data_IF_069496476930
#
_entry.id   IF_069496476930
#
_cell.length_a   1.000
_cell.length_b   1.000
_cell.length_c   1.000
_cell.angle_alpha   90.00
_cell.angle_beta   90.00
_cell.angle_gamma   90.00
#
_symmetry.space_group_name_H-M   'P 1'
#
loop_
_entity.id
_entity.type
_entity.pdbx_description
1 polymer ?
#
# COMPACT_ATOMS: atom_id res chain seq x y z
N UNK A 1 -0.13 -22.89 4.15
CA UNK A 1 -0.91 -21.53 3.55
C UNK A 1 -0.18 -21.10 2.04
N UNK A 2 -0.51 -20.91 1.27
CA UNK A 2 0.32 -20.09 0.03
C UNK A 2 -0.49 -19.31 -0.56
N UNK A 3 -0.66 -18.36 -0.19
CA UNK A 3 -1.90 -17.14 -0.60
C UNK A 3 -1.24 -16.05 -0.06
N UNK A 4 -2.45 -15.36 -0.14
CA UNK A 4 -1.72 -13.89 0.72
C UNK A 4 -1.65 -13.59 2.42
N UNK A 5 -2.69 -14.70 2.92
CA UNK A 5 -2.62 -14.93 4.33
C UNK A 5 -1.10 -15.53 4.91
N UNK A 6 -0.43 -16.45 4.29
CA UNK A 6 0.83 -16.77 4.28
C UNK A 6 1.72 -15.27 4.64
N UNK A 7 1.59 -14.26 3.78
CA UNK A 7 2.25 -13.12 3.95
C UNK A 7 2.16 -12.31 4.93
N UNK A 8 0.66 -12.42 5.13
CA UNK A 8 0.20 -11.80 6.51
C UNK A 8 0.85 -11.99 8.03
N UNK A 9 0.58 -13.72 7.90
CA UNK A 9 1.29 -13.95 8.93
C UNK A 9 2.92 -14.19 9.12
N UNK A 10 3.30 -13.87 8.03
CA UNK A 10 5.10 -14.16 8.13
C UNK A 10 5.48 -12.02 8.79
N UNK A 11 4.37 -11.63 7.91
CA UNK A 11 4.82 -9.83 8.20
C UNK A 11 4.59 -9.24 9.40
N UNK A 12 3.48 -10.11 10.61
CA UNK A 12 2.95 -9.75 11.51
C UNK A 12 4.22 -10.01 12.64
N UNK A 13 5.29 -10.91 12.71
CA UNK A 13 6.63 -11.44 13.19
C UNK A 13 7.65 -10.50 12.76
N UNK A 14 7.56 -9.74 11.70
CA UNK A 14 8.65 -9.09 11.05
C UNK A 14 8.74 -7.69 12.10
N UNK A 15 9.95 -7.01 12.19
CA UNK A 15 10.07 -5.33 12.57
C UNK A 15 9.52 -4.86 11.63
N UNK A 16 9.47 -4.72 10.52
CA UNK A 16 8.35 -3.93 9.14
C UNK A 16 6.76 -4.72 9.06
N UNK A 17 5.73 -4.95 9.78
CA UNK A 17 5.01 -5.78 9.07
C UNK A 17 4.05 -5.21 7.87
N UNK A 18 5.10 -5.21 6.94
CA UNK A 18 4.08 -4.33 5.80
C UNK A 18 4.04 -5.85 4.91
N UNK A 19 2.90 -5.68 4.37
CA UNK A 19 2.75 -6.69 3.07
C UNK A 19 2.12 -6.06 1.99
N UNK A 20 2.80 -5.87 0.81
CA UNK A 20 2.72 -5.31 -0.57
C UNK A 20 1.67 -6.24 -1.59
N UNK A 21 0.92 -5.82 -1.71
CA UNK A 21 -0.09 -6.40 -3.03
C UNK A 21 0.39 -5.40 -4.20
N UNK A 22 1.51 -6.14 -5.38
CA UNK A 22 1.80 -5.61 -6.41
C UNK A 22 0.91 -6.45 -7.37
N UNK A 23 0.56 -5.46 -8.24
CA UNK A 23 0.51 -5.87 -9.75
C UNK A 23 -0.60 -4.65 -10.66
N UNK A 24 -0.70 -4.96 -11.83
CA UNK A 24 -0.71 -3.33 -12.72
C UNK A 24 -2.73 -3.08 -12.11
N UNK A 25 -2.81 -1.78 -12.76
CA UNK A 25 -4.34 -1.80 -12.68
C UNK A 25 -5.41 -2.92 -12.74
N UNK A 26 -6.85 -3.30 -12.35
CA UNK A 26 -7.24 -4.31 -12.68
C UNK A 26 -6.70 -5.67 -12.59
N UNK A 27 -5.85 -5.87 -11.82
CA UNK A 27 -5.16 -7.65 -11.40
C UNK A 27 -6.44 -7.95 -10.36
N UNK A 28 -7.06 -7.16 -10.01
CA UNK A 28 -8.05 -7.95 -8.70
C UNK A 28 -7.56 -7.72 -7.69
N UNK A 29 -6.38 -6.91 -7.30
CA UNK A 29 -6.34 -6.47 -5.76
C UNK A 29 -7.12 -6.24 -5.11
N UNK A 30 -8.11 -5.47 -5.56
CA UNK A 30 -9.36 -4.88 -4.90
C UNK A 30 -10.12 -5.69 -4.25
N UNK A 31 -10.49 -6.80 -5.24
CA UNK A 31 -11.22 -7.81 -4.94
C UNK A 31 -11.11 -8.86 -3.69
N UNK A 32 -9.36 -9.08 -3.93
CA UNK A 32 -8.82 -10.36 -3.00
C UNK A 32 -8.40 -9.60 -1.90
N UNK A 33 -8.27 -7.98 -1.60
CA UNK A 33 -8.04 -7.45 -0.27
C UNK A 33 -9.65 -7.33 0.54
N UNK A 34 -10.54 -7.41 -0.33
CA UNK A 34 -11.87 -7.15 0.11
C UNK A 34 -12.28 -8.04 1.22
N UNK A 35 -12.35 -9.59 0.23
CA UNK A 35 -12.74 -10.78 0.44
C UNK A 35 -11.61 -11.57 1.54
N UNK A 36 -10.38 -11.12 1.43
CA UNK A 36 -9.64 -11.30 3.31
C UNK A 36 -10.10 -10.47 4.82
N UNK A 37 -10.06 -9.71 4.26
CA UNK A 37 -10.39 -8.38 4.66
C UNK A 37 -11.75 -8.71 6.05
N UNK A 38 -12.52 -9.44 4.74
CA UNK A 38 -13.86 -9.77 5.39
C UNK A 38 -14.07 -10.93 6.09
N UNK A 39 -13.02 -11.99 5.78
CA UNK A 39 -12.92 -13.54 6.38
C UNK A 39 -12.99 -13.43 7.68
N UNK A 40 -11.55 -11.71 8.06
CA UNK A 40 -10.46 -12.06 9.05
C UNK A 40 -11.45 -10.89 9.97
N UNK A 41 -12.03 -10.19 9.68
CA UNK A 41 -13.03 -9.33 10.25
C UNK A 41 -12.55 -7.96 10.76
N UNK A 42 -11.13 -8.09 9.77
CA UNK A 42 -10.21 -6.87 9.75
C UNK A 42 -10.56 -5.50 8.35
N UNK A 43 -10.63 -4.06 9.49
CA UNK A 43 -10.39 -2.95 8.54
C UNK A 43 -9.76 -2.85 6.84
N UNK A 44 -10.54 -2.43 6.34
CA UNK A 44 -10.87 -2.39 5.06
C UNK A 44 -10.46 -0.85 4.26
N UNK A 45 -9.63 0.33 3.84
CA UNK A 45 -9.82 1.30 3.78
C UNK A 45 -9.30 1.63 2.37
N UNK A 46 -10.06 2.51 1.17
CA UNK A 46 -10.23 2.80 0.42
C UNK A 46 -9.21 4.29 0.75
N UNK A 47 -8.08 4.39 0.85
CA UNK A 47 -7.12 5.47 1.29
C UNK A 47 -6.96 6.77 0.38
N UNK A 48 -7.77 6.59 -0.69
CA UNK A 48 -7.36 8.24 -1.40
C UNK A 48 -9.03 8.74 -0.95
N UNK A 49 -9.68 8.02 -1.44
CA UNK A 49 -11.16 8.25 -0.35
C UNK A 49 -10.54 9.29 0.70
N UNK A 50 -10.58 8.85 1.85
CA UNK A 50 -10.38 8.99 3.29
C UNK A 50 -9.44 10.66 3.26
N UNK A 51 -8.23 10.31 2.51
CA UNK A 51 -7.40 11.14 2.36
C UNK A 51 -7.74 12.43 1.84
N UNK A 52 -8.50 11.98 0.39
CA UNK A 52 -9.04 13.10 -0.16
C UNK A 52 -10.36 14.00 1.03
N UNK A 53 -10.80 13.01 1.94
CA UNK A 53 -12.03 14.36 2.90
C UNK A 53 -11.58 15.00 3.85
N UNK A 54 -10.04 14.50 3.85
CA UNK A 54 -9.09 15.07 5.12
C UNK A 54 -8.40 16.32 4.59
N UNK A 55 -7.71 16.19 2.73
CA UNK A 55 -7.20 17.36 2.28
C UNK A 55 -7.95 18.79 1.40
N UNK A 56 -9.29 18.49 1.70
CA UNK A 56 -10.41 19.64 1.50
C UNK A 56 -10.41 20.42 1.86
N UNK A 57 -10.09 20.63 3.11
CA UNK A 57 -9.60 21.73 4.55
C UNK A 57 -8.20 22.20 4.21
N UNK A 58 -7.17 21.35 3.85
CA UNK A 58 -5.98 21.83 4.02
C UNK A 58 -5.84 22.45 2.64
N UNK A 59 -4.74 23.68 2.67
CA UNK A 59 -4.46 24.28 1.98
C UNK A 59 -3.08 23.59 0.91
N UNK A 60 -3.44 23.89 -0.23
CA UNK A 60 -2.66 23.03 -1.37
C UNK A 60 -0.87 23.18 -1.04
N UNK A 61 -0.27 24.22 0.01
CA UNK A 61 0.93 24.27 -0.05
C UNK A 61 1.08 23.69 1.13
N UNK A 62 0.08 23.05 2.29
CA UNK A 62 -0.16 22.39 3.28
C UNK A 62 0.11 20.70 3.10
N UNK A 63 -0.77 20.21 2.20
CA UNK A 63 -0.55 18.91 1.88
C UNK A 63 -0.01 18.23 2.04
N UNK A 64 1.20 18.57 1.65
CA UNK A 64 2.59 17.69 1.49
C UNK A 64 3.22 17.42 3.13
N UNK A 65 3.27 18.52 3.82
CA UNK A 65 3.46 18.44 5.08
C UNK A 65 2.31 18.01 6.07
N UNK A 66 1.63 18.29 6.26
CA UNK A 66 0.18 17.50 6.63
C UNK A 66 -0.15 15.89 6.40
N UNK A 67 0.16 15.43 5.69
CA UNK A 67 -0.27 14.32 4.72
C UNK A 67 0.32 13.07 5.56
N UNK A 68 1.43 12.75 5.97
CA UNK A 68 1.75 11.76 7.50
C UNK A 68 0.27 11.69 8.20
N UNK A 69 0.50 13.17 9.00
CA UNK A 69 -0.19 13.24 10.12
C UNK A 69 -1.76 12.63 9.84
N UNK A 70 -2.17 13.07 8.62
CA UNK A 70 -3.70 12.95 8.31
C UNK A 70 -3.46 11.25 8.21
N UNK A 71 -3.05 10.56 7.65
CA UNK A 71 -2.58 9.01 7.78
C UNK A 71 -2.92 8.28 8.97
N UNK A 72 -1.55 8.77 9.58
CA UNK A 72 -1.32 8.54 10.91
C UNK A 72 -3.02 8.08 11.72
N UNK A 73 -3.19 10.06 11.48
CA UNK A 73 -4.82 9.86 12.22
C UNK A 73 -5.90 9.01 11.82
N UNK A 74 -6.06 8.54 10.62
CA UNK A 74 -6.68 7.62 10.06
C UNK A 74 -6.89 6.39 10.60
N UNK A 75 -5.14 6.34 10.18
CA UNK A 75 -5.54 4.44 11.01
C UNK A 75 -5.46 4.16 12.62
N UNK A 76 -5.43 5.17 13.02
CA UNK A 76 -5.54 5.05 15.16
C UNK A 76 -7.06 5.28 15.43
N UNK A 77 -8.11 5.05 14.33
CA UNK A 77 -9.46 5.37 14.47
C UNK A 77 -9.59 4.01 14.69
N UNK A 78 -8.77 2.76 14.03
CA UNK A 78 -8.92 1.48 13.93
C UNK A 78 -8.47 1.17 15.26
N UNK A 79 -8.99 0.03 16.25
CA UNK A 79 -8.01 -0.77 17.61
C UNK A 79 -7.65 -1.76 15.95
N UNK A 80 -7.85 -2.23 15.49
CA UNK A 80 -7.12 -3.42 14.91
C UNK A 80 -5.88 -3.47 14.56
N UNK A 81 -5.23 -4.58 14.62
CA UNK A 81 -3.82 -4.99 14.45
C UNK A 81 -3.24 -5.08 13.21
N UNK A 82 -4.39 -5.48 12.24
CA UNK A 82 -4.33 -5.12 10.69
C UNK A 82 -5.13 -4.59 9.76
N UNK A 83 -4.56 -3.68 8.96
CA UNK A 83 -5.44 -2.76 8.20
C UNK A 83 -5.18 -3.30 6.83
N UNK A 84 -5.86 -3.55 6.17
CA UNK A 84 -5.77 -3.10 4.63
C UNK A 84 -5.94 -1.98 4.00
N UNK A 85 -5.07 -1.26 3.55
CA UNK A 85 -5.43 -0.30 2.64
C UNK A 85 -4.87 -0.05 1.34
N UNK A 86 -6.22 -0.30 0.30
CA UNK A 86 -6.54 -0.17 -1.21
C UNK A 86 -6.82 1.25 -1.69
N UNK A 87 -6.17 1.38 -2.93
CA UNK A 87 -6.01 2.85 -3.95
C UNK A 87 -5.27 3.50 -2.83
N UNK A 88 -4.03 3.65 -3.02
CA UNK A 88 -2.87 4.21 -2.59
C UNK A 88 -2.14 5.10 -3.48
N UNK A 89 -2.69 5.38 -4.31
CA UNK A 89 -2.31 6.59 -5.64
C UNK A 89 -2.05 7.40 -5.39
N UNK A 90 -2.65 8.36 -4.59
CA UNK A 90 -2.36 9.50 -3.79
C UNK A 90 -1.05 9.81 -3.40
N UNK A 91 -1.03 8.49 -2.31
CA UNK A 91 0.72 8.66 -1.70
C UNK A 91 1.51 8.87 -2.74
N UNK A 92 1.52 8.74 -4.38
CA UNK A 92 2.51 9.00 -5.49
C UNK A 92 2.14 10.44 -6.24
N UNK A 93 1.25 10.74 -5.62
CA UNK A 93 1.17 12.24 -6.57
C UNK A 93 1.93 13.62 -5.88
N UNK A 94 3.10 13.24 -7.40
CA UNK A 94 3.71 14.57 -7.36
C UNK A 94 4.07 16.17 -6.14
N UNK A 95 2.53 16.17 -5.99
CA UNK A 95 2.39 17.56 -4.97
C UNK A 95 2.76 17.11 -3.75
N UNK A 96 2.57 16.00 -3.31
CA UNK A 96 2.81 15.45 -1.89
C UNK A 96 4.19 15.53 -1.41
N UNK A 97 5.16 15.44 -2.37
CA UNK A 97 6.38 15.80 -2.23
C UNK A 97 7.19 14.14 -0.95
N UNK A 98 6.37 13.00 -1.12
CA UNK A 98 6.93 12.01 -0.09
C UNK A 98 7.88 10.82 -0.81
N UNK A 99 8.32 10.03 -0.54
CA UNK A 99 8.43 8.52 -0.57
C UNK A 99 7.58 7.99 -0.03
N UNK A 100 6.56 6.91 -0.65
CA UNK A 100 5.21 6.46 -0.84
C UNK A 100 5.56 5.10 0.26
N UNK A 101 6.59 4.30 -0.63
CA UNK A 101 7.49 3.10 0.23
C UNK A 101 7.94 3.44 1.78
N UNK A 102 8.38 4.51 2.05
CA UNK A 102 8.93 4.55 2.95
C UNK A 102 7.76 4.98 4.47
N UNK A 103 6.83 5.97 3.75
CA UNK A 103 5.71 6.34 4.41
C UNK A 103 5.18 4.52 4.90
N UNK A 104 4.80 3.93 4.09
CA UNK A 104 3.94 2.37 4.02
C UNK A 104 5.04 1.78 5.15
N UNK A 105 6.05 1.39 5.10
CA UNK A 105 7.04 0.96 6.32
C UNK A 105 6.65 1.53 7.14
N UNK A 106 6.93 3.24 7.67
CA UNK A 106 7.06 3.86 8.86
C UNK A 106 5.72 3.05 9.68
N UNK A 107 4.21 3.39 8.56
CA UNK A 107 2.86 2.95 9.58
C UNK A 107 2.76 1.70 9.93
N UNK A 108 3.85 0.75 9.23
CA UNK A 108 3.56 -0.59 9.63
C UNK A 108 4.60 -1.38 10.79
N UNK A 109 5.42 -0.35 11.29
CA UNK A 109 6.01 -0.46 12.99
C UNK A 109 5.00 -0.38 13.82
N UNK A 110 3.81 0.21 13.60
CA UNK A 110 2.91 0.27 14.49
C UNK A 110 2.07 -0.64 14.31
N UNK A 111 1.18 -0.80 12.99
CA UNK A 111 0.12 -1.97 12.85
C UNK A 111 1.11 -3.09 11.38
N UNK A 112 0.48 -4.32 11.60
CA UNK A 112 0.24 -5.07 10.20
C UNK A 112 -0.50 -4.16 8.69
N UNK A 113 0.10 -4.30 8.26
CA UNK A 113 -0.12 -2.97 7.21
C UNK A 113 -0.35 -3.91 5.68
N UNK A 114 -1.33 -4.04 5.31
CA UNK A 114 -1.34 -4.79 3.59
C UNK A 114 -1.72 -3.75 2.96
N UNK A 115 -1.27 -3.35 1.93
CA UNK A 115 -1.70 -2.25 1.43
C UNK A 115 -1.32 -2.53 -0.54
N UNK A 116 -2.51 -2.32 -1.32
CA UNK A 116 -2.38 -1.95 -2.99
C UNK A 116 -0.83 -1.18 -3.03
N UNK A 117 -0.46 -2.16 -4.44
CA UNK A 117 0.62 -1.11 -4.94
C UNK A 117 0.52 -1.16 -6.35
N UNK A 118 0.29 -0.14 -7.35
CA UNK A 118 0.09 -0.31 -8.65
C UNK A 118 0.83 -0.44 -9.60
N UNK A 119 1.74 -1.63 -9.66
CA UNK A 119 2.98 -1.73 -10.41
C UNK A 119 3.51 -3.00 -10.28
N UNK A 120 4.42 -3.17 -10.65
CA UNK A 120 4.90 -4.48 -11.14
C UNK A 120 6.45 -5.48 -10.05
N UNK A 121 6.65 -6.17 -9.65
CA UNK A 121 7.47 -6.59 -8.74
C UNK A 121 7.83 -7.93 -9.35
N UNK A 122 9.52 -7.75 -10.18
CA UNK A 122 10.51 -8.76 -10.74
C UNK A 122 10.62 -9.74 -9.31
N UNK A 123 10.80 -9.72 -8.09
CA UNK A 123 11.55 -10.83 -7.24
C UNK A 123 12.91 -10.22 -6.68
N UNK A 124 12.93 -8.91 -7.39
CA UNK A 124 14.28 -7.83 -6.98
C UNK A 124 13.74 -6.27 -7.14
N UNK A 125 13.05 -5.94 -7.78
CA UNK A 125 12.91 -4.57 -8.34
C UNK A 125 10.88 -4.50 -7.75
N UNK A 126 10.59 -3.26 -7.11
CA UNK A 126 9.32 -3.21 -7.04
C UNK A 126 9.67 -1.55 -7.96
N UNK A 127 8.12 -1.55 -8.82
CA UNK A 127 8.24 -0.36 -9.56
C UNK A 127 7.01 0.19 -9.70
N UNK A 128 6.35 1.48 -9.49
CA UNK A 128 5.12 2.06 -9.61
C UNK A 128 4.81 3.14 -10.80
N UNK A 129 3.85 3.25 -11.51
CA UNK A 129 3.64 3.33 -12.87
C UNK A 129 5.36 3.24 -13.76
N UNK A 130 4.91 3.28 -15.30
CA UNK A 130 5.50 3.14 -16.40
C UNK A 130 6.82 4.28 -16.60
N UNK A 131 7.60 4.17 -16.83
CA UNK A 131 9.04 5.02 -17.08
C UNK A 131 8.66 6.00 -18.11
N UNK A 132 8.79 7.44 -17.18
CA UNK A 132 8.69 8.58 -17.97
C UNK A 132 7.25 9.36 -17.20
N UNK A 133 6.77 8.62 -16.68
CA UNK A 133 5.58 9.04 -16.00
C UNK A 133 5.93 9.90 -14.72
N UNK A 134 5.44 11.04 -14.39
CA UNK A 134 5.64 11.79 -13.11
C UNK A 134 5.88 11.36 -11.98
N UNK A 135 4.98 10.64 -11.51
CA UNK A 135 4.95 9.99 -10.57
C UNK A 135 5.82 8.27 -10.13
N UNK A 136 6.56 7.91 -12.01
CA UNK A 136 7.06 7.09 -11.47
C UNK A 136 8.59 6.09 -10.41
N UNK A 137 7.80 5.32 -9.92
CA UNK A 137 8.81 4.88 -8.89
C UNK A 137 9.71 3.58 -8.96
N UNK A 138 11.01 3.26 -8.86
CA UNK A 138 11.87 2.37 -8.49
C UNK A 138 11.99 1.85 -7.45
N UNK A 139 12.04 0.56 -6.70
CA UNK A 139 13.12 0.62 -5.78
C UNK A 139 13.11 -0.95 -5.79
N UNK A 140 14.91 -0.62 -5.41
CA UNK A 140 15.75 -2.51 -5.35
C UNK A 140 15.67 -3.23 -4.15
N UNK A 141 15.88 -4.08 -4.12
CA UNK A 141 15.73 -5.07 -2.84
C UNK A 141 16.29 -4.61 -1.49
N UNK A 142 17.14 -4.08 -1.52
CA UNK A 142 17.86 -3.15 -0.17
C UNK A 142 16.83 -1.96 0.42
N UNK A 143 15.70 -1.42 -0.38
CA UNK A 143 15.04 -0.04 0.06
C UNK A 143 13.17 -1.06 0.52
N UNK A 144 13.87 -2.52 -0.15
CA UNK A 144 12.55 -2.95 0.58
C UNK A 144 12.57 -3.41 1.57
N UNK A 145 11.97 -3.30 2.88
CA UNK A 145 11.64 -4.15 3.93
C UNK A 145 9.70 -4.68 3.97
N UNK A 146 9.79 -5.27 3.18
CA UNK A 146 8.24 -5.78 3.24
C UNK A 146 8.52 -7.24 2.84
N UNK A 147 6.92 -7.97 2.58
CA UNK A 147 6.15 -9.14 2.32
C UNK A 147 5.64 -8.58 0.77
N UNK A 148 6.07 -9.06 -0.29
CA UNK A 148 5.69 -8.73 -1.45
C UNK A 148 4.65 -9.98 -2.14
N UNK A 149 3.27 -10.04 -2.10
CA UNK A 149 2.31 -10.68 -3.05
C UNK A 149 1.87 -10.01 -4.23
N UNK A 150 3.25 -10.77 -5.21
CA UNK A 150 2.53 -10.47 -6.70
C UNK A 150 1.29 -10.86 -7.43
N UNK A 151 0.46 -9.97 -7.71
CA UNK A 151 -0.51 -10.65 -8.40
C UNK A 151 -0.12 -11.11 -10.41
N UNK A 152 0.25 -12.55 -10.27
CA UNK A 152 0.61 -12.89 -11.27
C UNK A 152 -0.56 -12.65 -12.58
N UNK A 153 0.18 -11.88 -13.49
CA UNK A 153 0.05 -11.74 -15.05
C UNK A 153 -0.76 -13.04 -15.01
N UNK A 154 -1.84 -13.88 -15.18
CA UNK A 154 -2.25 -15.14 -15.68
C UNK A 154 -1.69 -15.27 -17.02
N UNK A 155 -0.72 -16.07 -17.69
CA UNK A 155 0.09 -16.25 -19.12
C UNK A 155 -0.66 -15.49 -20.00
N UNK A 156 0.08 -14.23 -20.65
CA UNK A 156 -0.45 -14.19 -22.13
C UNK A 156 0.80 -15.18 -22.54
N UNK A 157 0.37 -16.38 -22.70
CA UNK A 157 0.37 -17.20 -23.63
C UNK A 157 -0.51 -18.17 -24.29
N UNK A 158 -1.29 -17.08 -25.77
CA UNK A 158 -1.70 -17.90 -26.44
C UNK A 158 -1.42 -17.15 -28.15
#
# INVERSE_FOLDING_TARGET
MNGLNGHIERAKGSYCKLVLIAGPSGSGKTNLMRNISKSDDNPYLNLNLELSRKLLDLPIDKRSLELPGCIEEILSAFPDDVIFLDNTELLFAKEMDMDPLRMLQSLSRKKTIVASWNGLYDGKTLVYAEPGHPEYKLYKQNDIDAAIYSMSEERMIE
#
